data_IF_543148127066
#
_entry.id   IF_543148127066
#
_cell.length_a   1.000
_cell.length_b   1.000
_cell.length_c   1.000
_cell.angle_alpha   90.00
_cell.angle_beta   90.00
_cell.angle_gamma   90.00
#
_symmetry.space_group_name_H-M   'P 1'
#
loop_
_entity.id
_entity.type
_entity.pdbx_description
1 polymer ?
#
# COMPACT_ATOMS: atom_id res chain seq x y z
N UNK A 1 7.78 14.30 -0.87
CA UNK A 1 8.23 13.05 -1.40
C UNK A 1 9.02 12.23 -0.61
N UNK A 2 10.69 13.17 -0.31
CA UNK A 2 11.56 13.18 0.69
C UNK A 2 11.24 12.15 1.34
N UNK A 3 10.17 13.15 2.63
CA UNK A 3 9.74 12.48 3.38
C UNK A 3 9.15 10.56 3.45
N UNK A 4 8.98 10.41 2.63
CA UNK A 4 8.51 8.85 2.01
C UNK A 4 9.17 8.46 0.82
N UNK A 5 10.78 8.62 1.04
CA UNK A 5 11.74 7.51 0.69
C UNK A 5 11.98 7.70 -0.57
N UNK A 6 11.11 8.58 -1.03
CA UNK A 6 11.56 9.29 -2.66
C UNK A 6 12.78 10.28 -2.80
N UNK A 7 13.78 10.11 -3.58
CA UNK A 7 14.59 11.55 -4.01
C UNK A 7 14.39 11.50 -5.51
N UNK A 8 13.66 12.92 -5.88
CA UNK A 8 13.50 12.90 -7.93
C UNK A 8 14.03 14.37 -7.76
N UNK A 9 14.66 14.73 -9.11
CA UNK A 9 15.20 15.75 -9.45
C UNK A 9 14.65 16.63 -10.95
N UNK A 10 14.28 17.21 -10.69
CA UNK A 10 13.97 17.64 -12.67
C UNK A 10 15.18 17.67 -13.18
N UNK A 11 15.15 17.22 -14.55
CA UNK A 11 15.66 16.60 -15.46
C UNK A 11 15.41 17.75 -16.50
N UNK A 12 14.71 18.68 -16.53
CA UNK A 12 13.90 19.31 -17.88
C UNK A 12 12.75 19.83 -17.61
N UNK A 13 12.22 20.36 -19.05
CA UNK A 13 10.40 20.98 -18.65
C UNK A 13 9.60 20.02 -18.21
N UNK A 14 9.88 18.72 -18.79
CA UNK A 14 9.02 17.58 -18.64
C UNK A 14 9.12 16.50 -18.03
N UNK A 15 10.82 16.21 -17.51
CA UNK A 15 11.44 15.29 -17.12
C UNK A 15 11.68 15.04 -16.14
N UNK A 16 11.33 14.29 -14.93
CA UNK A 16 11.82 13.68 -13.83
C UNK A 16 12.39 12.59 -13.57
N UNK A 17 13.42 12.41 -12.95
CA UNK A 17 14.99 11.55 -13.09
C UNK A 17 14.61 10.95 -11.13
N UNK A 18 14.31 9.68 -11.21
CA UNK A 18 13.78 9.41 -9.76
C UNK A 18 15.24 8.92 -9.19
N UNK A 19 15.90 9.27 -8.36
CA UNK A 19 17.34 8.63 -7.62
C UNK A 19 16.85 7.94 -6.59
N UNK A 20 16.15 7.71 -5.80
CA UNK A 20 15.72 6.75 -5.11
C UNK A 20 14.78 6.74 -4.76
N UNK A 21 13.93 5.67 -4.47
CA UNK A 21 12.92 4.79 -3.93
C UNK A 21 12.88 4.61 -2.86
N UNK A 22 11.27 4.35 -2.30
CA UNK A 22 10.99 3.13 -0.71
C UNK A 22 11.44 1.92 -0.79
N UNK A 23 12.25 1.62 0.11
CA UNK A 23 12.65 -0.17 0.03
C UNK A 23 11.60 -1.01 -0.65
N UNK A 24 11.47 -2.37 -1.05
CA UNK A 24 10.76 -2.83 -1.76
C UNK A 24 9.91 -2.93 -2.59
N UNK A 25 10.53 -1.37 -3.41
CA UNK A 25 9.90 -1.35 -4.75
C UNK A 25 10.60 -1.07 -5.76
N UNK A 26 10.34 -1.80 -6.77
CA UNK A 26 10.86 -2.16 -8.14
C UNK A 26 11.52 -0.80 -8.84
N UNK A 27 12.43 -0.49 -9.66
CA UNK A 27 12.81 0.82 -10.22
C UNK A 27 11.15 0.98 -11.44
N UNK A 28 10.40 -0.11 -12.25
CA UNK A 28 9.35 -0.15 -12.97
C UNK A 28 8.08 0.40 -11.71
N UNK A 29 8.03 -0.25 -10.92
CA UNK A 29 6.67 0.57 -10.03
C UNK A 29 6.79 1.53 -9.47
N UNK A 30 8.29 2.06 -9.31
CA UNK A 30 8.87 3.04 -8.66
C UNK A 30 8.03 4.27 -9.40
N UNK A 31 8.21 4.25 -10.78
CA UNK A 31 7.68 5.13 -11.86
C UNK A 31 6.34 5.32 -11.50
N UNK A 32 5.62 4.54 -11.78
CA UNK A 32 4.01 3.92 -11.67
C UNK A 32 2.91 4.44 -10.36
N UNK A 33 3.90 4.19 -9.66
CA UNK A 33 3.77 5.20 -8.28
C UNK A 33 3.89 6.32 -7.86
N UNK A 34 4.80 6.87 -8.66
CA UNK A 34 4.86 8.31 -8.94
C UNK A 34 4.21 8.84 -9.30
N UNK A 35 3.49 8.35 -10.85
CA UNK A 35 2.06 8.81 -11.72
C UNK A 35 0.93 8.83 -10.67
N UNK A 36 1.16 7.65 -9.81
CA UNK A 36 -0.26 7.40 -8.83
C UNK A 36 -0.49 8.59 -8.17
N UNK A 37 0.29 9.10 -7.66
CA UNK A 37 0.83 10.42 -6.38
C UNK A 37 0.15 11.64 -7.04
N UNK A 38 0.97 12.26 -8.60
CA UNK A 38 0.81 12.70 -8.60
C UNK A 38 -0.39 13.37 -9.73
N UNK A 39 -1.22 12.11 -10.00
CA UNK A 39 -2.46 11.88 -10.35
C UNK A 39 -3.67 12.32 -9.86
N UNK A 40 -3.23 12.06 -8.22
CA UNK A 40 -4.32 11.67 -7.16
C UNK A 40 -4.25 13.74 -6.36
N UNK A 41 -3.13 13.98 -6.67
CA UNK A 41 -2.91 15.40 -6.05
C UNK A 41 -3.24 16.12 -7.31
N UNK A 42 -3.37 15.82 -8.67
CA UNK A 42 -4.13 16.80 -9.61
C UNK A 42 -5.22 16.80 -9.83
N UNK A 43 -6.21 15.33 -9.49
CA UNK A 43 -7.50 15.26 -9.43
C UNK A 43 -8.51 16.13 -7.92
N UNK A 44 -7.90 16.61 -6.68
CA UNK A 44 -8.06 17.21 -5.85
C UNK A 44 -8.08 18.49 -6.08
N UNK A 45 -8.94 19.35 -6.65
CA UNK A 45 -8.51 20.81 -6.50
C UNK A 45 -8.95 21.91 -5.27
N UNK A 46 -8.41 20.97 -3.96
CA UNK A 46 -8.72 21.73 -2.63
C UNK A 46 -7.17 21.66 -1.91
N UNK A 47 -7.24 22.57 -1.30
CA UNK A 47 -6.00 23.00 -0.43
C UNK A 47 -5.91 21.40 0.35
N UNK A 48 -4.72 21.32 0.25
CA UNK A 48 -4.71 19.70 1.16
C UNK A 48 -3.41 20.36 1.77
N UNK A 49 -3.74 19.81 3.71
CA UNK A 49 -2.70 19.79 3.96
C UNK A 49 -1.66 18.60 3.94
N UNK A 50 -0.51 19.32 4.34
CA UNK A 50 0.64 18.53 4.30
C UNK A 50 0.77 17.25 5.12
N UNK A 51 -0.40 17.00 6.07
CA UNK A 51 -0.06 15.54 6.74
C UNK A 51 -0.96 15.13 6.07
N UNK A 52 -2.17 15.58 5.27
CA UNK A 52 -3.03 14.50 4.64
C UNK A 52 -2.66 14.46 3.37
N UNK A 53 -1.38 14.66 2.68
CA UNK A 53 -0.65 14.30 1.52
C UNK A 53 0.23 13.58 1.97
N UNK A 54 0.88 13.35 3.13
CA UNK A 54 2.30 12.61 3.57
C UNK A 54 1.53 11.12 3.79
N UNK A 55 0.03 11.11 4.47
CA UNK A 55 -0.62 9.98 4.58
C UNK A 55 -0.92 9.26 3.27
N UNK A 56 -1.21 10.05 2.59
CA UNK A 56 -1.93 9.37 1.10
C UNK A 56 -0.57 8.53 0.38
N UNK A 57 0.41 9.50 0.33
CA UNK A 57 1.77 9.10 -0.10
C UNK A 57 1.69 7.52 0.49
N UNK A 58 1.99 7.63 1.84
CA UNK A 58 2.42 6.62 2.64
C UNK A 58 1.39 4.87 2.42
N UNK A 59 0.17 5.34 2.16
CA UNK A 59 -0.42 4.86 1.84
C UNK A 59 -0.50 3.73 0.80
N UNK A 60 -0.17 4.39 -0.36
CA UNK A 60 0.08 4.24 -1.86
C UNK A 60 1.45 3.54 -2.16
N UNK A 61 2.34 3.72 -1.28
CA UNK A 61 3.51 3.40 -1.39
C UNK A 61 3.64 2.22 -0.42
N UNK A 62 3.02 1.86 0.70
CA UNK A 62 2.81 0.52 1.53
C UNK A 62 2.15 -0.39 0.70
N UNK A 63 1.06 -0.03 0.01
CA UNK A 63 0.10 -1.34 -1.34
C UNK A 63 1.36 -1.35 -1.95
N UNK A 64 2.04 -0.28 -2.58
CA UNK A 64 3.06 -0.82 -3.64
C UNK A 64 4.37 -2.04 -3.52
N UNK A 65 4.65 -1.17 -1.86
CA UNK A 65 5.83 -2.22 -1.41
C UNK A 65 5.19 -4.16 -0.57
N UNK A 66 3.91 -4.04 -0.70
CA UNK A 66 3.60 -5.29 -0.08
C UNK A 66 3.74 -6.31 -0.69
N UNK A 67 3.46 -7.82 0.32
CA UNK A 67 3.86 -8.93 -0.74
C UNK A 67 2.77 -8.86 -1.41
N UNK A 68 3.05 -9.25 -3.02
CA UNK A 68 2.11 -9.87 -3.68
C UNK A 68 1.43 -10.87 -3.95
N UNK A 69 0.01 -11.27 -4.51
CA UNK A 69 -0.84 -12.51 -4.51
C UNK A 69 0.68 -13.72 -5.48
N UNK A 70 0.25 -14.80 -4.36
CA UNK A 70 0.90 -16.14 -5.23
C UNK A 70 2.05 -15.63 -5.00
N UNK A 71 3.04 -14.83 -4.08
CA UNK A 71 4.36 -14.50 -3.66
C UNK A 71 4.41 -16.06 -2.73
N UNK A 72 5.58 -17.06 -3.19
CA UNK A 72 5.85 -18.35 -2.09
C UNK A 72 6.12 -17.42 -0.28
N UNK A 73 5.43 -18.09 0.33
CA UNK A 73 5.83 -17.82 1.62
C UNK A 73 6.06 -18.94 2.57
N UNK A 74 7.56 -18.82 3.35
CA UNK A 74 7.80 -19.95 3.94
C UNK A 74 7.44 -19.95 5.36
N UNK A 75 7.19 -20.62 6.24
CA UNK A 75 6.09 -20.87 7.74
C UNK A 75 6.75 -19.38 8.49
N UNK A 76 8.07 -19.53 8.21
CA UNK A 76 8.71 -18.54 9.39
C UNK A 76 8.30 -17.24 9.08
N UNK A 77 8.01 -16.67 7.59
CA UNK A 77 7.66 -15.64 6.76
C UNK A 77 6.22 -15.45 7.05
N UNK A 78 5.62 -16.15 7.35
CA UNK A 78 4.39 -15.88 7.31
C UNK A 78 3.47 -15.89 9.15
N UNK A 79 4.61 -16.72 10.10
CA UNK A 79 4.24 -15.94 11.29
C UNK A 79 4.86 -14.97 11.72
N UNK A 80 5.83 -14.55 11.04
CA UNK A 80 6.40 -13.15 11.01
C UNK A 80 4.95 -11.68 10.60
N UNK A 81 4.76 -12.26 9.05
CA UNK A 81 4.02 -11.63 8.49
C UNK A 81 2.67 -11.13 9.70
N UNK A 82 2.08 -12.17 10.37
CA UNK A 82 1.09 -12.42 11.16
C UNK A 82 1.24 -11.22 12.60
N UNK A 83 2.50 -11.82 12.79
CA UNK A 83 2.86 -11.08 14.15
C UNK A 83 3.22 -9.81 13.74
N UNK A 84 3.48 -9.38 12.83
CA UNK A 84 3.30 -7.86 12.43
C UNK A 84 2.35 -7.66 12.13
N UNK A 85 1.36 -7.67 11.49
CA UNK A 85 -0.09 -7.51 11.55
C UNK A 85 -0.73 -7.35 12.56
N UNK A 86 -0.27 -8.05 13.52
CA UNK A 86 -0.93 -7.89 15.24
C UNK A 86 -0.58 -6.70 15.84
N UNK A 87 0.45 -6.04 15.17
CA UNK A 87 0.94 -5.14 15.66
C UNK A 87 0.64 -3.72 15.45
N UNK A 88 -0.50 -3.59 14.19
CA UNK A 88 -0.60 -2.51 13.70
C UNK A 88 -2.19 -2.28 14.20
N UNK A 89 -2.36 -0.57 14.09
CA UNK A 89 -3.58 0.20 15.00
C UNK A 89 -4.33 -0.35 14.40
N UNK A 90 -4.90 -0.87 13.13
CA UNK A 90 -6.16 -1.05 12.09
C UNK A 90 -5.77 -2.35 11.41
N UNK A 91 -5.92 -3.59 12.17
CA UNK A 91 -5.22 -5.22 11.24
C UNK A 91 -6.09 -5.62 10.44
N UNK A 92 -7.47 -4.73 10.42
CA UNK A 92 -8.48 -5.65 9.77
C UNK A 92 -9.05 -5.02 8.48
N UNK A 93 -8.13 -3.78 7.88
CA UNK A 93 -8.10 -3.19 6.72
C UNK A 93 -7.23 -2.61 6.67
N UNK A 94 -7.11 -2.51 4.94
CA UNK A 94 -5.74 -1.42 4.87
C UNK A 94 -6.01 -0.34 4.68
N UNK A 95 -5.15 0.86 4.39
CA UNK A 95 -5.31 2.25 4.62
C UNK A 95 -6.53 2.70 3.05
N UNK A 96 -6.71 1.91 2.25
CA UNK A 96 -7.87 2.13 0.98
C UNK A 96 -9.33 1.60 1.60
N UNK A 97 -9.18 1.12 2.49
CA UNK A 97 -10.38 0.77 3.24
C UNK A 97 -10.93 -0.55 2.87
N UNK A 98 -9.69 -1.90 2.08
CA UNK A 98 -10.26 -3.07 1.85
C UNK A 98 -9.66 -4.15 3.15
N UNK A 99 -10.73 -5.08 3.32
CA UNK A 99 -10.80 -6.17 4.05
C UNK A 99 -9.12 -6.87 4.12
N UNK A 100 -8.94 -6.75 4.92
CA UNK A 100 -7.26 -7.72 5.04
C UNK A 100 -8.10 -9.15 6.00
N UNK A 101 -8.76 -9.24 6.70
CA UNK A 101 -9.60 -10.44 7.54
C UNK A 101 -10.55 -10.56 7.52
N UNK A 102 -11.14 -11.50 6.85
CA UNK A 102 -12.34 -11.91 6.92
C UNK A 102 -13.04 -13.00 8.12
N UNK A 103 -14.07 -12.89 8.45
CA UNK A 103 -14.46 -13.57 9.67
C UNK A 103 -15.50 -14.45 9.14
N UNK A 104 -15.74 -15.70 9.92
CA UNK A 104 -16.82 -16.28 8.92
C UNK A 104 -17.24 -17.38 10.53
N UNK A 105 -18.05 -17.19 11.20
CA UNK A 105 -18.85 -18.45 11.93
C UNK A 105 -18.43 -19.94 11.01
N UNK A 106 -18.63 -20.72 11.66
CA UNK A 106 -18.53 -22.69 10.83
C UNK A 106 -20.01 -22.43 10.29
N UNK A 107 -21.36 -21.86 11.20
CA UNK A 107 -22.89 -22.18 10.45
C UNK A 107 -22.69 -20.93 9.77
N UNK A 108 -22.27 -19.84 9.56
CA UNK A 108 -22.55 -18.80 8.27
C UNK A 108 -21.39 -19.83 6.85
N UNK A 109 -20.31 -20.70 7.35
CA UNK A 109 -19.48 -21.44 6.19
C UNK A 109 -20.82 -22.94 5.31
N UNK A 110 -21.41 -23.40 6.69
CA UNK A 110 -22.31 -24.29 6.48
C UNK A 110 -23.28 -23.87 5.70
N UNK A 111 -24.16 -22.97 5.84
CA UNK A 111 -24.90 -22.37 5.27
C UNK A 111 -24.62 -22.04 4.00
N UNK A 112 -23.54 -21.26 3.55
CA UNK A 112 -23.26 -20.41 2.57
C UNK A 112 -22.76 -21.74 1.66
N UNK A 113 -22.57 -23.21 1.79
CA UNK A 113 -22.45 -24.31 0.83
C UNK A 113 -23.83 -25.63 1.10
N UNK A 114 -24.99 -24.66 1.46
CA UNK A 114 -26.59 -25.43 1.91
C UNK A 114 -26.37 -26.65 2.84
N UNK A 115 -25.30 -26.43 3.61
CA UNK A 115 -25.46 -27.63 4.91
C UNK A 115 -26.57 -27.67 5.85
N UNK A 116 -27.08 -26.65 6.20
CA UNK A 116 -28.29 -25.67 6.88
C UNK A 116 -28.96 -25.20 6.29
#
# INVERSE_FOLDING_TARGET
LCANGFEAELMGARTVAIQAAPAGISSADAEKLLFEILDGIARENQAISIDSLQSKIAASTACHAAIKVNTPLDHTKMEWLLSELAKTEYPMSCPHGRPVVLRYSVREIERAFKRI
#
